data_IF_866440192421
#
_entry.id   IF_866440192421
#
_cell.length_a   1.000
_cell.length_b   1.000
_cell.length_c   1.000
_cell.angle_alpha   90.00
_cell.angle_beta   90.00
_cell.angle_gamma   90.00
#
_symmetry.space_group_name_H-M   'P 1'
#
loop_
_entity.id
_entity.type
_entity.pdbx_description
1 polymer ?
#
# COMPACT_ATOMS: atom_id res chain seq x y z
N UNK A 1 -9.49 -50.94 10.84
CA UNK A 1 -10.34 -49.67 10.07
C UNK A 1 -11.03 -50.64 9.34
N UNK A 2 -12.73 -49.98 8.95
CA UNK A 2 -13.81 -50.59 8.26
C UNK A 2 -13.43 -50.97 6.71
N UNK A 3 -13.67 -51.55 6.08
CA UNK A 3 -13.44 -51.85 4.61
C UNK A 3 -14.03 -50.48 4.02
N UNK A 4 -15.47 -50.03 4.42
CA UNK A 4 -15.87 -48.38 4.05
C UNK A 4 -15.24 -47.50 4.19
N UNK A 5 -13.99 -47.45 5.38
CA UNK A 5 -13.55 -46.41 5.84
C UNK A 5 -12.52 -46.39 4.71
N UNK A 6 -11.47 -47.37 4.02
CA UNK A 6 -10.56 -47.37 3.40
C UNK A 6 -10.81 -47.27 1.98
N UNK A 7 -12.07 -47.72 1.43
CA UNK A 7 -12.61 -46.88 0.13
C UNK A 7 -13.28 -45.70 -0.03
N UNK A 8 -13.61 -45.08 1.77
CA UNK A 8 -13.61 -43.60 1.33
C UNK A 8 -12.41 -43.19 1.46
N UNK A 9 -11.25 -43.36 2.00
CA UNK A 9 -9.64 -42.92 1.67
C UNK A 9 -9.11 -42.88 0.30
N UNK A 10 -9.15 -44.31 0.04
CA UNK A 10 -8.70 -44.10 -1.39
C UNK A 10 -9.44 -43.20 -2.56
N UNK A 11 -10.79 -42.81 -2.40
CA UNK A 11 -11.27 -42.11 -3.64
C UNK A 11 -11.31 -40.64 -2.93
N UNK A 12 -11.04 -40.17 -2.02
CA UNK A 12 -10.16 -38.98 -1.50
C UNK A 12 -8.56 -38.55 -2.33
N UNK A 13 -8.23 -39.79 -1.77
CA UNK A 13 -6.11 -39.84 -2.50
C UNK A 13 -7.06 -39.58 -4.08
N UNK A 14 -7.80 -40.44 -4.85
CA UNK A 14 -7.62 -40.10 -6.36
C UNK A 14 -8.22 -38.92 -6.52
N UNK A 15 -9.10 -38.61 -5.89
CA UNK A 15 -9.54 -36.99 -6.25
C UNK A 15 -8.37 -36.16 -5.86
N UNK A 16 -7.49 -36.42 -4.89
CA UNK A 16 -6.04 -35.32 -4.97
C UNK A 16 -5.23 -35.86 -6.01
N UNK A 17 -5.10 -36.61 -6.10
CA UNK A 17 -4.16 -37.01 -7.29
C UNK A 17 -4.31 -36.58 -9.29
N UNK A 18 -5.96 -36.52 -9.31
CA UNK A 18 -6.16 -36.16 -10.10
C UNK A 18 -6.51 -34.21 -10.19
N UNK A 19 -6.52 -34.07 -9.67
CA UNK A 19 -6.26 -32.07 -8.91
C UNK A 19 -5.02 -31.94 -8.92
N UNK A 20 -4.08 -32.97 -8.66
CA UNK A 20 -2.72 -32.02 -8.75
C UNK A 20 -1.72 -32.59 -10.41
N UNK A 21 -2.63 -33.63 -10.86
CA UNK A 21 -2.19 -33.91 -12.32
C UNK A 21 -1.28 -35.12 -12.10
N UNK A 22 -1.29 -35.67 -11.34
CA UNK A 22 -0.54 -36.67 -10.86
C UNK A 22 -1.02 -38.02 -11.16
N UNK A 23 -1.91 -38.62 -11.90
CA UNK A 23 -2.85 -39.75 -12.27
C UNK A 23 -2.01 -40.64 -12.55
N UNK A 24 -2.17 -42.07 -11.94
CA UNK A 24 -1.51 -43.38 -12.01
C UNK A 24 -2.67 -44.22 -13.08
N UNK A 25 -4.06 -44.10 -13.27
CA UNK A 25 -4.69 -45.15 -13.91
C UNK A 25 -5.65 -44.42 -14.91
N UNK A 26 -5.93 -43.10 -14.98
CA UNK A 26 -6.64 -41.95 -15.45
C UNK A 26 -5.35 -41.23 -16.78
N UNK A 27 -5.76 -40.75 -17.48
CA UNK A 27 -5.57 -39.90 -18.16
C UNK A 27 -5.12 -38.21 -17.50
N UNK A 28 -4.21 -38.00 -17.31
CA UNK A 28 -4.06 -36.76 -16.68
C UNK A 28 -5.05 -35.39 -17.26
N UNK A 29 -5.16 -35.87 -18.84
CA UNK A 29 -5.97 -34.71 -19.50
C UNK A 29 -7.23 -34.46 -19.36
N UNK A 30 -7.88 -35.83 -18.76
CA UNK A 30 -9.23 -36.27 -18.59
C UNK A 30 -9.84 -35.38 -17.65
N UNK A 31 -11.24 -34.55 -18.43
CA UNK A 31 -12.04 -33.95 -16.84
C UNK A 31 -12.69 -34.89 -15.68
N UNK A 32 -12.62 -34.07 -14.81
CA UNK A 32 -12.70 -34.39 -13.36
C UNK A 32 -14.76 -34.65 -13.43
N UNK A 33 -14.32 -36.12 -12.90
CA UNK A 33 -15.84 -36.96 -12.93
C UNK A 33 -15.61 -37.48 -11.80
N UNK A 34 -16.90 -38.12 -11.65
CA UNK A 34 -17.25 -39.08 -10.37
C UNK A 34 -16.74 -40.25 -11.34
N UNK A 35 -16.88 -41.04 -12.42
CA UNK A 35 -16.12 -42.08 -13.24
C UNK A 35 -14.60 -41.55 -13.03
N UNK A 36 -14.46 -40.92 -13.43
CA UNK A 36 -12.63 -40.99 -13.71
C UNK A 36 -11.82 -41.32 -11.94
N UNK A 37 -12.47 -40.59 -10.84
CA UNK A 37 -12.39 -40.89 -9.69
C UNK A 37 -12.48 -42.17 -9.08
N UNK A 38 -13.70 -43.21 -9.44
CA UNK A 38 -13.32 -44.05 -9.35
C UNK A 38 -12.76 -45.14 -10.30
N UNK A 39 -12.44 -45.02 -11.17
CA UNK A 39 -11.05 -45.33 -12.11
C UNK A 39 -9.78 -44.89 -11.53
N UNK A 40 -9.86 -44.32 -11.16
CA UNK A 40 -8.63 -43.84 -10.58
C UNK A 40 -8.03 -44.18 -9.40
N UNK A 41 -9.02 -44.55 -8.31
CA UNK A 41 -9.32 -45.26 -7.24
C UNK A 41 -8.89 -46.43 -7.45
N UNK A 42 -9.41 -47.18 -8.47
CA UNK A 42 -9.16 -48.46 -8.21
C UNK A 42 -10.63 -49.33 -8.62
N UNK A 43 -11.59 -48.51 -8.58
CA UNK A 43 -12.90 -49.10 -8.17
C UNK A 43 -13.97 -49.84 -9.16
N UNK A 44 -15.08 -50.39 -8.79
CA UNK A 44 -15.66 -50.71 -9.93
C UNK A 44 -16.98 -49.45 -10.32
N UNK A 45 -17.30 -49.56 -11.30
CA UNK A 45 -18.37 -48.45 -11.72
C UNK A 45 -19.67 -48.34 -11.25
N UNK A 46 -20.12 -47.36 -9.76
CA UNK A 46 -20.68 -47.06 -9.16
C UNK A 46 -20.50 -46.90 -7.81
N UNK A 47 -19.10 -47.43 -7.11
CA UNK A 47 -18.91 -47.51 -6.19
C UNK A 47 -19.17 -46.61 -4.97
N UNK A 48 -18.94 -45.37 -5.83
CA UNK A 48 -18.68 -43.43 -5.20
C UNK A 48 -19.79 -43.22 -4.67
N UNK A 49 -21.01 -43.83 -5.45
CA UNK A 49 -21.99 -43.73 -5.30
C UNK A 49 -22.73 -43.61 -3.41
N UNK A 50 -21.89 -45.19 -3.39
CA UNK A 50 -22.32 -45.47 -1.43
C UNK A 50 -21.65 -43.94 -0.56
N UNK A 51 -21.19 -43.25 -1.15
CA UNK A 51 -20.39 -41.79 -0.22
C UNK A 51 -20.89 -40.83 -0.91
N UNK A 52 -21.98 -40.70 -0.38
CA UNK A 52 -23.04 -39.38 -0.99
C UNK A 52 -21.99 -37.92 -0.61
N UNK A 53 -20.85 -37.79 0.55
CA UNK A 53 -19.77 -36.78 0.64
C UNK A 53 -19.14 -36.41 -0.20
N UNK A 54 -18.56 -37.76 -0.92
CA UNK A 54 -17.41 -38.15 -2.09
C UNK A 54 -18.09 -37.06 -3.07
N UNK A 55 -18.69 -37.99 -3.44
CA UNK A 55 -19.77 -36.97 -4.40
C UNK A 55 -20.18 -35.95 -4.83
N UNK A 56 -20.34 -35.09 -3.68
CA UNK A 56 -20.34 -33.91 -3.51
C UNK A 56 -19.02 -32.76 -3.34
N UNK A 57 -18.08 -33.68 -3.01
CA UNK A 57 -16.82 -33.13 -2.88
C UNK A 57 -16.07 -32.78 -4.62
N UNK A 58 -16.64 -34.17 -5.31
CA UNK A 58 -16.05 -33.89 -6.24
C UNK A 58 -16.49 -32.81 -7.50
N UNK A 59 -18.18 -33.02 -7.48
CA UNK A 59 -18.61 -31.80 -7.83
C UNK A 59 -18.42 -30.75 -7.58
N UNK A 60 -18.23 -30.02 -6.40
CA UNK A 60 -17.44 -28.92 -5.64
C UNK A 60 -16.26 -28.44 -6.55
N UNK A 61 -15.75 -29.73 -6.50
CA UNK A 61 -13.79 -29.53 -7.25
C UNK A 61 -14.05 -29.22 -8.97
N UNK A 62 -15.27 -30.15 -9.59
CA UNK A 62 -15.09 -29.64 -10.95
C UNK A 62 -15.85 -28.11 -11.55
N UNK A 63 -16.59 -27.43 -10.61
CA UNK A 63 -17.14 -26.08 -10.39
C UNK A 63 -15.93 -25.18 -10.46
N UNK A 64 -14.96 -25.52 -9.33
CA UNK A 64 -14.16 -24.34 -8.98
C UNK A 64 -13.04 -24.92 -9.71
N UNK A 65 -12.58 -25.94 -10.25
CA UNK A 65 -11.50 -25.92 -11.41
C UNK A 65 -11.98 -25.78 -12.60
N UNK A 66 -13.38 -25.03 -13.18
CA UNK A 66 -13.85 -25.25 -14.16
C UNK A 66 -12.66 -23.64 -14.91
N UNK A 67 -12.31 -23.98 -16.11
CA UNK A 67 -11.81 -22.71 -16.53
C UNK A 67 -12.31 -21.31 -16.57
N UNK A 68 -13.55 -21.28 -16.55
CA UNK A 68 -14.71 -20.20 -16.39
C UNK A 68 -13.98 -19.41 -15.00
N UNK A 69 -14.23 -20.37 -14.00
CA UNK A 69 -14.30 -19.74 -12.62
C UNK A 69 -13.14 -19.55 -12.66
N UNK A 70 -11.61 -20.05 -12.71
CA UNK A 70 -10.48 -19.70 -12.85
C UNK A 70 -10.04 -18.51 -13.45
N UNK A 71 -10.30 -18.80 -14.64
CA UNK A 71 -10.29 -17.16 -15.25
C UNK A 71 -11.33 -15.53 -14.77
N UNK A 72 -12.08 -16.26 -14.06
CA UNK A 72 -12.93 -14.52 -13.49
C UNK A 72 -12.05 -14.55 -12.07
N UNK A 73 -11.69 -15.46 -10.82
CA UNK A 73 -10.99 -15.41 -9.98
C UNK A 73 -9.32 -14.75 -10.21
N UNK A 74 -8.57 -14.88 -11.61
CA UNK A 74 -7.51 -14.33 -11.71
C UNK A 74 -7.93 -12.71 -12.36
N UNK A 75 -8.88 -12.37 -12.70
CA UNK A 75 -9.41 -11.08 -13.22
C UNK A 75 -9.53 -10.39 -11.91
N UNK A 76 -10.26 -11.06 -10.96
CA UNK A 76 -10.92 -9.92 -9.30
C UNK A 76 -9.40 -9.82 -8.77
N UNK A 77 -8.65 -11.05 -8.61
CA UNK A 77 -7.43 -10.45 -8.08
C UNK A 77 -6.65 -9.50 -8.76
N UNK A 78 -6.48 -9.45 -9.80
CA UNK A 78 -5.64 -8.23 -10.92
C UNK A 78 -6.37 -6.87 -10.69
N UNK A 79 -7.47 -7.10 -10.55
CA UNK A 79 -8.85 -6.04 -10.54
C UNK A 79 -8.49 -4.90 -9.01
N UNK A 80 -8.48 -6.02 -7.78
CA UNK A 80 -8.18 -5.88 -6.78
C UNK A 80 -6.69 -5.24 -6.53
N UNK A 81 -5.66 -5.63 -7.14
CA UNK A 81 -4.16 -5.05 -6.93
C UNK A 81 -4.36 -4.22 -7.59
N UNK A 82 -4.96 -3.60 -8.74
CA UNK A 82 -5.45 -2.05 -9.18
C UNK A 82 -5.62 -1.21 -8.91
N UNK A 83 -6.33 -1.13 -7.79
CA UNK A 83 -7.49 -0.39 -6.91
C UNK A 83 -6.63 -0.01 -5.86
N UNK A 84 -5.45 -0.98 -5.10
CA UNK A 84 -4.72 -0.75 -4.18
C UNK A 84 -3.90 0.11 -4.63
N UNK A 85 -3.42 -0.16 -5.83
CA UNK A 85 -2.16 0.62 -6.39
C UNK A 85 -3.12 2.33 -6.53
N UNK A 86 -3.84 2.46 -7.22
CA UNK A 86 -4.66 3.58 -7.42
C UNK A 86 -4.72 4.38 -6.02
N UNK A 87 -5.39 4.01 -4.92
CA UNK A 87 -5.34 4.39 -3.45
C UNK A 87 -4.30 4.50 -3.20
N UNK A 88 -2.86 4.29 -3.28
CA UNK A 88 -1.62 4.43 -2.65
C UNK A 88 -1.27 5.77 -3.53
N UNK A 89 -1.56 5.73 -5.04
CA UNK A 89 -1.16 6.81 -5.60
C UNK A 89 -2.14 8.11 -5.47
N UNK A 90 -3.20 7.99 -5.22
CA UNK A 90 -4.21 9.25 -4.30
C UNK A 90 -3.55 9.89 -2.97
N UNK A 91 -3.75 8.99 -2.52
CA UNK A 91 -2.99 9.10 -1.01
C UNK A 91 -1.55 9.98 -0.95
N UNK A 92 -0.54 9.46 -1.80
CA UNK A 92 0.49 9.82 -1.72
C UNK A 92 0.72 11.48 -2.75
N UNK A 93 -0.33 11.43 -3.61
CA UNK A 93 -0.44 12.88 -4.62
C UNK A 93 -0.59 13.83 -3.29
N UNK A 94 -1.90 13.43 -2.40
CA UNK A 94 -2.79 14.41 -1.88
C UNK A 94 -1.53 14.61 -0.61
N UNK A 95 -0.96 13.77 0.09
CA UNK A 95 0.17 14.38 1.19
C UNK A 95 1.03 15.24 0.06
N UNK A 96 1.73 14.75 -0.75
CA UNK A 96 2.66 15.85 -1.36
C UNK A 96 2.08 17.25 -1.76
N UNK A 97 0.47 17.33 -2.08
CA UNK A 97 -0.14 18.59 -2.32
C UNK A 97 -0.49 19.66 -0.79
N UNK A 98 -0.55 18.58 0.55
CA UNK A 98 -0.60 18.87 1.64
C UNK A 98 0.78 19.79 2.01
N UNK A 99 2.08 18.79 1.91
CA UNK A 99 3.56 19.52 1.98
C UNK A 99 3.51 20.68 1.30
N UNK A 100 3.47 20.31 -0.30
CA UNK A 100 4.02 21.46 -0.51
C UNK A 100 2.87 22.93 -0.52
N UNK A 101 1.33 22.89 0.11
CA UNK A 101 1.07 24.40 0.23
C UNK A 101 1.50 24.40 1.94
N UNK A 102 2.01 23.34 2.65
CA UNK A 102 2.39 24.04 4.38
C UNK A 102 3.67 24.93 3.85
N UNK A 103 4.11 24.03 3.60
CA UNK A 103 6.15 25.12 2.86
C UNK A 103 5.72 26.21 2.46
N UNK A 104 4.96 26.23 1.44
CA UNK A 104 4.46 27.49 0.85
C UNK A 104 4.06 28.65 1.79
N UNK A 105 3.10 28.38 2.84
CA UNK A 105 2.55 29.14 3.58
C UNK A 105 4.15 29.46 4.63
N UNK A 106 4.70 28.60 4.83
CA UNK A 106 5.91 28.60 5.64
C UNK A 106 7.04 29.51 5.25
N UNK A 107 7.24 29.43 3.61
CA UNK A 107 7.97 30.68 3.15
C UNK A 107 7.62 32.20 3.10
N UNK A 108 5.87 32.06 2.85
CA UNK A 108 5.38 33.18 2.79
C UNK A 108 5.13 33.77 4.51
N UNK A 109 5.55 33.04 5.52
CA UNK A 109 5.58 33.83 6.61
C UNK A 109 6.91 34.23 7.19
N UNK A 110 7.97 33.28 6.35
CA UNK A 110 9.15 33.55 7.03
C UNK A 110 9.84 34.87 6.29
N UNK A 111 9.67 34.86 4.53
CA UNK A 111 9.64 36.12 3.79
C UNK A 111 9.15 37.62 4.79
N UNK A 112 8.23 37.28 5.24
CA UNK A 112 6.88 38.57 5.80
C UNK A 112 7.85 38.71 6.90
N UNK A 113 8.65 38.01 7.57
CA UNK A 113 8.87 38.27 8.92
C UNK A 113 10.03 38.97 8.33
N UNK A 114 11.10 38.35 7.64
CA UNK A 114 12.50 38.67 7.14
C UNK A 114 12.41 40.20 6.79
N UNK A 115 11.20 40.60 5.65
CA UNK A 115 11.27 41.54 5.84
C UNK A 115 10.62 42.42 6.58
N UNK A 116 10.20 42.29 7.50
CA UNK A 116 9.93 43.26 9.00
C UNK A 116 10.57 43.47 9.54
N UNK A 117 11.49 42.32 9.95
CA UNK A 117 12.97 42.93 10.93
C UNK A 117 14.15 43.14 9.66
N UNK A 118 14.23 43.29 8.60
CA UNK A 118 14.75 44.19 7.56
C UNK A 118 14.82 45.70 7.70
N UNK A 119 13.23 46.05 7.94
CA UNK A 119 12.89 47.24 7.98
C UNK A 119 13.38 47.68 9.10
N UNK A 120 13.04 47.38 10.38
CA UNK A 120 13.46 47.40 11.57
C UNK A 120 15.01 47.70 11.67
N UNK A 121 15.48 46.61 11.12
CA UNK A 121 17.32 46.81 11.36
C UNK A 121 17.51 48.15 10.64
N UNK A 122 17.02 48.52 9.72
CA UNK A 122 17.18 50.04 8.87
C UNK A 122 16.59 51.09 9.49
N UNK A 123 15.71 50.94 11.00
CA UNK A 123 15.04 52.14 11.40
C UNK A 123 16.49 52.25 12.53
N UNK A 124 16.53 51.51 13.11
CA UNK A 124 17.22 51.43 14.33
C UNK A 124 18.51 51.82 13.63
N UNK A 125 19.26 51.53 12.49
CA UNK A 125 20.86 52.06 11.87
C UNK A 125 20.59 53.53 11.82
N UNK A 126 19.57 53.88 11.43
CA UNK A 126 18.88 55.57 11.34
C UNK A 126 19.45 56.25 12.81
N UNK A 127 18.50 55.72 13.80
CA UNK A 127 18.53 56.36 14.80
C UNK A 127 19.90 56.02 15.42
N UNK A 128 20.34 54.99 15.43
CA UNK A 128 22.10 55.31 16.10
C UNK A 128 22.55 55.76 15.25
N UNK A 129 22.92 56.01 14.26
CA UNK A 129 23.63 57.30 13.27
C UNK A 129 23.11 58.58 13.93
N UNK A 130 22.24 58.72 14.09
CA UNK A 130 21.24 60.17 14.41
C UNK A 130 22.06 60.46 15.92
N UNK A 131 21.81 59.32 16.70
CA UNK A 131 22.74 59.81 18.20
C UNK A 131 23.55 59.91 18.17
N UNK A 132 24.43 59.13 17.61
CA UNK A 132 26.05 59.09 17.45
C UNK A 132 26.69 60.85 16.90
N UNK A 133 25.44 61.57 16.11
CA UNK A 133 25.83 62.38 15.11
C UNK A 133 25.68 63.28 16.73
N UNK A 134 24.69 63.58 17.29
CA UNK A 134 24.23 64.51 18.30
C UNK A 134 25.30 64.31 19.92
N UNK A 135 25.84 63.21 19.94
CA UNK A 135 26.46 62.93 20.80
C UNK A 135 27.96 63.47 20.43
N UNK A 136 28.68 63.30 19.03
CA UNK A 136 30.00 64.28 18.31
C UNK A 136 29.77 65.73 19.07
N UNK A 137 28.20 66.47 18.34
CA UNK A 137 28.43 67.53 18.45
C UNK A 137 28.54 67.98 20.27
N UNK A 138 27.54 67.36 20.98
CA UNK A 138 27.86 67.92 22.53
C UNK A 138 28.79 67.80 23.07
N UNK A 139 30.17 66.36 22.23
CA UNK A 139 31.47 66.18 23.01
C UNK A 139 32.43 67.81 22.28
N UNK A 140 31.89 68.11 21.10
CA UNK A 140 32.86 69.38 20.52
C UNK A 140 32.49 70.59 21.48
N UNK A 141 31.25 70.78 21.64
CA UNK A 141 30.71 71.75 22.31
C UNK A 141 31.22 71.82 23.85
N UNK A 142 31.88 70.33 24.27
CA UNK A 142 32.54 70.47 25.86
C UNK A 142 33.90 71.17 25.46
N UNK A 143 34.57 70.51 24.51
CA UNK A 143 35.83 70.93 24.22
C UNK A 143 35.99 72.53 23.90
N UNK A 144 35.08 73.15 23.43
CA UNK A 144 35.45 74.60 22.72
C UNK A 144 34.76 75.73 24.08
N UNK A 145 34.05 74.90 25.05
CA UNK A 145 34.06 75.51 26.13
C UNK A 145 35.03 75.32 27.13
N UNK A 146 35.54 74.07 27.34
CA UNK A 146 36.72 74.55 27.96
C UNK A 146 38.04 74.81 27.64
N UNK A 147 38.20 75.09 26.24
CA UNK A 147 39.12 75.66 25.50
C UNK A 147 39.03 77.44 25.90
N UNK A 148 38.06 77.43 25.86
CA UNK A 148 36.71 79.56 26.60
C UNK A 148 37.48 79.55 27.76
N UNK A 149 37.60 78.97 28.84
CA UNK A 149 38.20 78.91 30.02
C UNK A 149 39.57 78.98 30.59
N UNK A 150 40.35 78.62 29.43
CA UNK A 150 42.08 78.45 30.50
C UNK A 150 42.38 80.05 29.55
#
# INVERSE_FOLDING_TARGET
>A
MSKSQITKVELEQALKRILSGKTHRVDPARKISVKAVEEEAGLGDGSAYYYKDIVQKIKKAVVLNSPKIKAKNVYEDKISSLRERLNKEIKLKEKYRDQVEDYKEQLVNMASQHNQLALMIQQYQYKIAELESIDKVHKLEKLTISELKT
#
